data_IF_004542074163
#
_entry.id   IF_004542074163
#
_cell.length_a   1.000
_cell.length_b   1.000
_cell.length_c   1.000
_cell.angle_alpha   90.00
_cell.angle_beta   90.00
_cell.angle_gamma   90.00
#
_symmetry.space_group_name_H-M   'P 1'
#
loop_
_entity.id
_entity.type
_entity.pdbx_description
1 polymer ?
#
# COMPACT_ATOMS: atom_id res chain seq x y z
N UNK A 1 4.70 14.83 -10.68
CA UNK A 1 5.72 14.09 -10.69
C UNK A 1 4.99 12.44 -10.32
N UNK A 2 5.56 11.47 -11.59
CA UNK A 2 4.50 10.49 -11.17
C UNK A 2 5.60 9.64 -10.12
N UNK A 3 5.18 8.08 -9.86
CA UNK A 3 5.49 7.50 -9.05
C UNK A 3 7.23 7.31 -9.38
N UNK A 4 7.35 6.32 -10.67
CA UNK A 4 8.37 5.88 -11.55
C UNK A 4 9.56 6.91 -11.77
N UNK A 5 8.72 8.39 -11.25
CA UNK A 5 10.32 9.50 -11.54
C UNK A 5 10.60 9.88 -10.20
N UNK A 6 9.76 9.77 -9.43
CA UNK A 6 10.77 9.53 -8.05
C UNK A 6 11.51 8.37 -7.47
N UNK A 7 11.21 7.22 -7.85
CA UNK A 7 11.22 5.72 -7.40
C UNK A 7 13.12 5.88 -7.90
N UNK A 8 12.67 6.34 -9.39
CA UNK A 8 14.50 6.63 -10.32
C UNK A 8 15.73 7.31 -9.30
N UNK A 9 15.03 8.68 -8.88
CA UNK A 9 16.03 9.09 -8.44
C UNK A 9 16.20 8.61 -6.65
N UNK A 10 15.70 7.65 -6.28
CA UNK A 10 16.51 6.86 -4.95
C UNK A 10 17.01 5.84 -5.48
N UNK A 11 16.84 5.41 -6.56
CA UNK A 11 17.64 4.33 -7.15
C UNK A 11 19.10 4.93 -8.00
N UNK A 12 19.08 6.38 -8.09
CA UNK A 12 19.93 6.91 -8.66
C UNK A 12 21.12 7.12 -7.67
N UNK A 13 22.47 6.63 -7.84
CA UNK A 13 24.00 6.63 -6.69
C UNK A 13 24.68 8.26 -6.95
N UNK A 14 24.35 8.64 -8.30
CA UNK A 14 24.85 9.89 -8.08
C UNK A 14 24.16 11.19 -8.03
N UNK A 15 22.97 10.49 -7.28
CA UNK A 15 22.27 11.71 -6.40
C UNK A 15 22.64 11.94 -5.03
N UNK A 16 22.98 12.64 -4.67
CA UNK A 16 23.29 12.97 -3.34
C UNK A 16 22.71 12.13 -1.83
N UNK A 17 22.80 11.37 -1.11
CA UNK A 17 21.92 10.55 -0.37
C UNK A 17 21.26 11.10 0.34
N UNK A 18 21.00 12.69 0.89
CA UNK A 18 20.10 13.59 1.26
C UNK A 18 19.08 13.80 0.50
N UNK A 19 18.95 13.98 -0.49
CA UNK A 19 18.31 14.13 -1.64
C UNK A 19 17.33 12.74 -1.79
N UNK A 20 18.49 11.62 -1.82
CA UNK A 20 17.64 10.37 -1.98
C UNK A 20 16.73 9.85 -0.93
N UNK A 21 17.09 10.24 0.21
CA UNK A 21 16.00 10.23 1.22
C UNK A 21 14.67 10.91 1.39
N UNK A 22 14.87 12.09 1.07
CA UNK A 22 13.94 12.89 0.75
C UNK A 22 12.91 12.67 -0.03
N UNK A 23 13.33 11.89 -1.64
CA UNK A 23 12.78 11.07 -2.33
C UNK A 23 12.00 9.96 -1.98
N UNK A 24 12.59 9.20 -1.07
CA UNK A 24 11.77 8.40 -0.27
C UNK A 24 10.87 8.49 0.12
N UNK A 25 11.36 9.28 1.34
CA UNK A 25 10.15 10.28 2.38
C UNK A 25 9.43 10.76 0.80
N UNK A 26 9.17 11.36 -0.16
CA UNK A 26 7.69 11.79 -0.90
C UNK A 26 7.31 10.59 -1.37
N UNK A 27 7.90 9.24 -1.72
CA UNK A 27 7.39 8.22 -2.16
C UNK A 27 6.39 7.49 -0.66
N UNK A 28 6.60 7.78 0.17
CA UNK A 28 6.16 7.40 1.24
C UNK A 28 4.39 8.53 1.58
N UNK A 29 4.97 9.76 1.92
CA UNK A 29 4.04 10.21 1.91
C UNK A 29 2.57 10.45 0.75
N UNK A 30 3.14 9.15 -0.55
CA UNK A 30 1.95 8.65 -1.48
C UNK A 30 1.49 7.57 -1.13
N UNK A 31 2.56 6.82 -0.85
CA UNK A 31 2.04 5.09 0.05
C UNK A 31 2.01 4.42 1.63
N UNK A 32 1.23 4.79 2.36
CA UNK A 32 1.83 5.05 4.14
C UNK A 32 0.78 4.05 4.08
N UNK A 33 0.48 2.64 4.26
CA UNK A 33 -0.51 1.65 4.43
C UNK A 33 -0.60 1.94 6.14
N UNK A 34 0.21 1.87 6.87
CA UNK A 34 0.33 2.01 8.42
C UNK A 34 0.29 3.39 8.77
N UNK A 35 -0.11 4.40 8.00
CA UNK A 35 0.11 5.92 8.40
C UNK A 35 1.60 6.20 8.13
N UNK A 36 1.41 7.20 7.79
CA UNK A 36 3.02 8.13 7.45
C UNK A 36 4.00 7.89 8.47
N UNK A 37 3.92 7.86 9.55
CA UNK A 37 5.18 7.79 10.83
C UNK A 37 5.08 6.37 10.69
N UNK A 38 4.13 5.38 11.08
CA UNK A 38 4.00 3.90 11.02
C UNK A 38 4.54 2.98 9.87
N UNK A 39 4.18 3.58 8.75
CA UNK A 39 5.21 3.24 7.47
C UNK A 39 6.57 3.48 7.56
N UNK A 40 7.20 4.45 7.91
CA UNK A 40 8.62 5.44 8.14
C UNK A 40 9.17 4.36 9.23
N UNK A 41 8.59 3.90 9.99
CA UNK A 41 8.97 3.24 11.26
C UNK A 41 9.23 1.66 10.96
N UNK A 42 8.60 0.97 10.14
CA UNK A 42 8.20 0.48 9.73
C UNK A 42 9.35 -0.18 8.66
N UNK A 43 9.91 0.52 8.08
CA UNK A 43 10.88 0.99 6.90
C UNK A 43 12.21 0.54 7.47
N UNK A 44 12.13 1.46 8.53
CA UNK A 44 13.65 1.27 9.62
C UNK A 44 13.62 0.05 10.18
N UNK A 45 12.55 -0.68 10.69
CA UNK A 45 13.05 -2.24 10.62
C UNK A 45 13.07 -3.28 10.00
N UNK A 46 12.30 -2.95 9.17
CA UNK A 46 12.66 -3.76 7.67
C UNK A 46 14.30 -3.94 7.32
N UNK A 47 14.91 -2.94 7.42
CA UNK A 47 16.40 -2.62 7.18
C UNK A 47 17.17 -2.69 7.95
N UNK A 48 16.93 -2.81 9.37
CA UNK A 48 17.64 -3.14 10.47
C UNK A 48 18.40 -2.03 11.21
N UNK A 49 17.71 -0.89 11.15
CA UNK A 49 18.19 0.59 11.33
C UNK A 49 17.44 0.75 12.74
N UNK A 50 16.04 0.25 12.58
CA UNK A 50 14.93 0.06 13.99
C UNK A 50 14.62 1.72 13.88
N UNK A 51 15.14 2.99 13.35
CA UNK A 51 14.83 3.92 13.03
C UNK A 51 14.19 4.38 11.60
N UNK A 52 13.68 5.85 11.47
CA UNK A 52 12.70 6.39 10.52
C UNK A 52 13.85 6.69 9.11
N UNK A 53 13.71 6.73 7.85
CA UNK A 53 14.90 7.00 6.83
C UNK A 53 15.07 8.47 7.64
N UNK A 54 16.52 8.55 7.23
CA UNK A 54 16.76 9.66 7.65
C UNK A 54 18.53 9.54 8.04
N UNK A 55 19.45 10.52 8.86
CA UNK A 55 20.98 10.21 9.43
C UNK A 55 21.39 8.90 9.54
N UNK A 56 22.54 8.29 9.18
CA UNK A 56 23.00 7.44 9.57
C UNK A 56 22.49 6.03 8.85
N UNK A 57 21.43 5.91 7.84
CA UNK A 57 20.98 5.40 6.80
C UNK A 57 22.30 5.70 5.55
N UNK A 58 22.56 4.21 5.07
CA UNK A 58 23.39 4.54 4.30
C UNK A 58 22.66 4.15 2.67
N UNK A 59 23.06 4.71 1.61
CA UNK A 59 22.65 4.18 0.19
C UNK A 59 21.93 2.79 0.07
N UNK A 60 22.26 1.64 0.16
CA UNK A 60 21.78 0.55 0.29
C UNK A 60 20.72 0.34 1.17
N UNK A 61 20.52 0.91 2.20
CA UNK A 61 19.16 1.13 3.34
C UNK A 61 18.00 1.45 2.59
N UNK A 62 18.69 2.88 1.87
CA UNK A 62 17.57 3.57 1.06
C UNK A 62 17.19 2.80 -0.28
N UNK A 63 17.63 1.81 -0.60
CA UNK A 63 17.46 1.05 -2.02
C UNK A 63 16.34 0.11 -1.14
N UNK A 64 17.00 -1.04 -0.21
CA UNK A 64 15.93 -1.90 0.14
C UNK A 64 14.52 -1.78 0.68
N UNK A 65 14.54 -0.06 1.64
CA UNK A 65 13.36 0.03 1.74
C UNK A 65 12.27 1.14 0.30
N UNK A 66 13.42 1.36 -0.66
CA UNK A 66 12.64 1.64 -1.83
C UNK A 66 12.06 0.44 -2.10
N UNK A 67 12.55 -0.88 -2.22
CA UNK A 67 12.01 -2.40 -2.81
C UNK A 67 10.66 -2.80 -1.52
N UNK A 68 11.11 -2.85 -0.90
CA UNK A 68 9.98 -3.17 -0.16
C UNK A 68 8.70 -2.29 0.18
N UNK A 69 9.05 -0.82 -0.04
CA UNK A 69 7.32 -0.15 0.01
C UNK A 69 7.29 -0.42 -1.74
N UNK A 70 7.44 -0.50 -2.99
CA UNK A 70 7.37 -0.91 -3.96
C UNK A 70 6.23 -2.31 -4.28
N UNK A 71 7.04 -3.15 -3.42
CA UNK A 71 6.47 -4.73 -3.14
C UNK A 71 4.90 -4.03 -2.56
N UNK A 72 4.98 -3.30 -1.23
CA UNK A 72 3.57 -2.99 -0.45
C UNK A 72 2.29 -2.55 -1.81
N UNK A 73 3.44 -1.52 -2.40
CA UNK A 73 2.52 -0.96 -3.31
C UNK A 73 1.96 -1.69 -4.49
N UNK A 74 2.94 -2.70 -4.96
CA UNK A 74 2.44 -3.52 -6.17
C UNK A 74 1.44 -4.33 -5.53
N UNK A 75 1.12 -4.80 -4.35
CA UNK A 75 0.42 -5.86 -3.62
C UNK A 75 -1.41 -4.91 -3.25
N UNK A 76 -1.35 -3.34 -3.00
CA UNK A 76 -2.11 -2.56 -2.89
C UNK A 76 -2.86 -2.95 -4.28
N UNK A 77 -2.11 -2.05 -4.95
CA UNK A 77 -2.59 -2.08 -6.68
C UNK A 77 -3.42 -3.12 -7.09
N UNK A 78 -2.84 -4.48 -7.25
CA UNK A 78 -3.36 -5.86 -7.46
C UNK A 78 -4.29 -6.09 -6.65
N UNK A 79 -4.38 -5.13 -5.13
CA UNK A 79 -5.64 -5.75 -4.69
C UNK A 79 -7.10 -4.75 -5.02
N UNK A 80 -6.85 -3.63 -5.27
CA UNK A 80 -7.53 -2.64 -5.78
C UNK A 80 -8.05 -2.91 -7.60
N UNK A 81 -7.10 -3.75 -7.47
CA UNK A 81 -8.13 -4.26 -9.32
C UNK A 81 -8.38 -5.15 -9.56
N UNK A 82 -8.36 -6.26 -8.51
CA UNK A 82 -9.16 -7.14 -8.47
C UNK A 82 -10.45 -6.78 -7.66
N UNK A 83 -10.38 -5.57 -6.84
CA UNK A 83 -11.96 -5.64 -6.66
C UNK A 83 -12.54 -4.50 -7.75
N UNK A 84 -11.55 -3.68 -7.88
CA UNK A 84 -12.30 -3.64 -9.28
C UNK A 84 -13.00 -4.02 -10.32
N UNK A 85 -12.08 -5.32 -10.72
CA UNK A 85 -12.80 -6.05 -11.40
C UNK A 85 -14.52 -6.62 -11.22
N UNK A 86 -14.37 -6.99 -9.76
CA UNK A 86 -15.11 -7.91 -9.02
C UNK A 86 -16.70 -6.63 -9.00
N UNK A 87 -16.37 -5.50 -8.74
CA UNK A 87 -16.65 -4.33 -8.59
C UNK A 87 -17.65 -3.60 -10.18
N UNK A 88 -16.86 -4.00 -11.54
CA UNK A 88 -17.65 -4.35 -12.63
C UNK A 88 -18.47 -5.20 -12.73
N UNK A 89 -18.24 -6.41 -12.66
CA UNK A 89 -19.41 -7.10 -12.51
C UNK A 89 -20.58 -7.45 -11.62
N UNK A 90 -20.90 -6.92 -10.73
CA UNK A 90 -21.73 -6.47 -9.35
C UNK A 90 -22.41 -5.60 -10.16
N UNK A 91 -21.62 -4.68 -10.76
CA UNK A 91 -22.66 -3.52 -11.22
C UNK A 91 -23.24 -3.79 -12.28
N UNK A 92 -22.97 -4.51 -13.19
CA UNK A 92 -23.84 -4.96 -14.72
C UNK A 92 -24.82 -6.22 -14.00
N UNK A 93 -24.79 -6.45 -12.69
CA UNK A 93 -26.03 -7.39 -12.20
C UNK A 93 -26.70 -6.56 -11.32
N UNK A 94 -26.41 -5.20 -11.50
CA UNK A 94 -27.70 -4.07 -10.83
C UNK A 94 -27.24 -3.98 -9.51
N UNK A 95 -26.40 -4.59 -8.66
CA UNK A 95 -25.58 -4.12 -7.36
C UNK A 95 -24.56 -3.30 -7.27
N UNK A 96 -25.03 -1.84 -7.54
CA UNK A 96 -24.47 -0.46 -7.58
C UNK A 96 -23.21 0.04 -6.28
N UNK A 97 -24.12 -0.45 -5.41
CA UNK A 97 -23.11 0.18 -4.37
C UNK A 97 -22.43 -1.08 -3.52
N UNK A 98 -21.00 -0.65 -2.98
CA UNK A 98 -20.23 -1.70 -2.34
C UNK A 98 -20.63 -1.90 -0.84
N UNK A 99 -20.73 -3.05 -0.41
CA UNK A 99 -20.51 -2.97 1.10
C UNK A 99 -19.94 -2.57 1.80
N UNK A 100 -20.50 -2.23 3.26
CA UNK A 100 -19.09 -1.27 4.58
C UNK A 100 -18.44 -2.23 4.72
N UNK A 101 -18.04 -3.62 4.40
CA UNK A 101 -17.26 -4.20 4.84
C UNK A 101 -16.33 -4.58 3.80
N UNK A 102 -16.63 -4.32 2.52
CA UNK A 102 -16.00 -4.12 1.28
C UNK A 102 -14.69 -2.72 1.31
N UNK A 103 -15.87 -1.71 1.65
CA UNK A 103 -15.00 -0.71 1.60
C UNK A 103 -13.98 -0.78 3.48
N UNK A 104 -14.61 -1.21 4.50
CA UNK A 104 -13.35 -1.41 5.70
C UNK A 104 -12.56 -2.22 5.24
N UNK A 105 -12.44 -3.29 4.12
CA UNK A 105 -11.43 -4.13 3.37
C UNK A 105 -10.73 -3.16 3.10
N UNK A 106 -11.22 -2.46 2.20
CA UNK A 106 -10.30 -1.70 1.05
C UNK A 106 -9.66 -0.78 1.83
N UNK A 107 -9.89 -0.10 2.75
CA UNK A 107 -9.09 0.87 4.20
C UNK A 107 -8.85 0.46 5.14
N UNK A 108 -8.34 -1.25 5.56
CA UNK A 108 -7.68 -1.35 6.63
C UNK A 108 -5.78 -1.19 6.42
N UNK A 109 -5.96 -0.64 7.38
CA UNK A 109 -3.84 -0.31 7.64
C UNK A 109 -3.27 -2.13 7.68
N UNK A 110 -2.96 -1.98 6.45
CA UNK A 110 -2.09 -3.56 5.77
C UNK A 110 -1.22 -3.71 5.23
N UNK A 111 0.43 -4.02 5.60
CA UNK A 111 1.71 -3.81 4.82
C UNK A 111 1.40 -4.39 3.20
N UNK A 112 0.81 -5.45 3.47
CA UNK A 112 0.60 -6.24 1.90
C UNK A 112 -0.84 -6.79 2.30
N UNK A 113 -1.75 -6.67 1.10
CA UNK A 113 -3.09 -6.76 0.83
C UNK A 113 -3.40 -8.35 0.02
N UNK A 114 -4.33 -9.49 0.84
CA UNK A 114 -4.70 -10.12 -0.06
C UNK A 114 -5.41 -10.41 -0.69
N UNK A 115 -4.98 -10.11 -2.03
CA UNK A 115 -5.36 -10.10 -3.35
C UNK A 115 -6.83 -11.24 -3.72
N UNK A 116 -7.00 -12.14 -2.93
CA UNK A 116 -7.84 -13.10 -3.39
C UNK A 116 -8.88 -12.48 -2.76
N UNK A 117 -8.96 -11.98 -1.50
CA UNK A 117 -9.81 -11.68 -0.53
C UNK A 117 -10.39 -10.17 -1.18
N UNK A 118 -9.76 -9.65 -2.34
CA UNK A 118 -10.68 -8.59 -2.76
C UNK A 118 -11.52 -9.16 -3.92
N UNK A 119 -11.21 -10.61 -4.42
CA UNK A 119 -12.10 -11.18 -5.54
C UNK A 119 -13.43 -11.48 -4.82
N UNK A 120 -13.58 -11.74 -3.29
CA UNK A 120 -14.85 -11.54 -2.31
C UNK A 120 -15.57 -10.64 -2.21
N UNK A 121 -17.24 -10.90 -2.40
CA UNK A 121 -17.89 -9.72 -1.91
C UNK A 121 -18.14 -10.05 -0.39
N UNK A 122 -17.58 -8.98 1.02
CA UNK A 122 -18.04 -9.50 2.09
C UNK A 122 -19.52 -8.96 2.05
N UNK A 123 -20.18 -9.79 2.58
CA UNK A 123 -21.74 -9.60 3.19
C UNK A 123 -21.86 -8.62 3.96
N UNK A 124 -23.07 -7.70 3.74
CA UNK A 124 -23.39 -6.65 5.01
C UNK A 124 -23.88 -7.32 6.42
N UNK A 125 -24.05 -6.75 7.25
CA UNK A 125 -24.19 -7.42 8.84
C UNK A 125 -25.16 -8.06 8.53
N UNK A 126 -26.38 -7.09 7.98
CA UNK A 126 -27.82 -7.37 7.15
C UNK A 126 -28.03 -8.43 6.75
N UNK A 127 -27.43 -9.04 5.68
CA UNK A 127 -27.30 -9.79 4.95
C UNK A 127 -26.80 -11.36 5.71
N UNK A 128 -26.12 -10.91 6.25
CA UNK A 128 -25.39 -12.07 7.38
C UNK A 128 -26.59 -12.75 8.16
N UNK A 129 -27.20 -11.73 8.68
CA UNK A 129 -28.30 -11.71 9.79
C UNK A 129 -29.71 -12.47 8.80
N UNK A 130 -30.06 -12.33 7.76
CA UNK A 130 -30.76 -12.51 6.92
C UNK A 130 -30.56 -14.39 6.02
N UNK A 131 -28.92 -14.58 5.95
CA UNK A 131 -28.93 -16.23 5.61
C UNK A 131 -29.04 -17.21 7.00
N UNK A 132 -28.90 -16.74 8.55
CA UNK A 132 -28.47 -17.28 9.79
C UNK A 132 -30.70 -17.98 9.88
N UNK A 133 -31.34 -17.07 9.15
CA UNK A 133 -32.81 -18.09 9.64
C UNK A 133 -33.26 -18.54 8.53
#
# INVERSE_FOLDING_TARGET
MSWAVVARRVRDPHVPLPYRLSALRSLVNRHHPLGFGGTQQHLGDLVGTSRPPGPGWTGDDVLAALDVLEESRASRLRYAEAFAERRRQEKAEHRRQPTRADVDALRRAEWVKDVDEASVRHASVRERRRTSR
#
